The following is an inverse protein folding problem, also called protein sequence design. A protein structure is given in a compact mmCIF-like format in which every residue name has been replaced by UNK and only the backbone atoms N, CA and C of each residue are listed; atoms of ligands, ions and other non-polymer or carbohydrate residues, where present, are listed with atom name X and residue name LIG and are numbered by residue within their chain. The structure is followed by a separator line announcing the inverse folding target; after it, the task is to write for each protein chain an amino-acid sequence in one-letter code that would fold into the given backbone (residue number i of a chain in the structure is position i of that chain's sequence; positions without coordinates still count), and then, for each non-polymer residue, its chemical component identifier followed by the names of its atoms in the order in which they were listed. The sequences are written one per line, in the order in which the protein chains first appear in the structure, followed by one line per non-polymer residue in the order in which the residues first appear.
data_IF_109919314523
#
_entry.id   IF_109919314523
#
_cell.length_a   1.000
_cell.length_b   1.000
_cell.length_c   1.000
_cell.angle_alpha   90.00
_cell.angle_beta   90.00
_cell.angle_gamma   90.00
#
_symmetry.space_group_name_H-M   'P 1'
#
loop_
_entity.id
_entity.type
_entity.pdbx_description
1 polymer ?
#
# COMPACT_ATOMS: atom_id res chain seq x y z
N UNK A 1 -82.01 -16.81 35.77
CA UNK A 1 -80.81 -17.27 36.65
C UNK A 1 -79.58 -18.03 35.71
N UNK A 2 -78.52 -17.13 36.01
CA UNK A 2 -77.45 -17.48 36.09
C UNK A 2 -76.81 -18.84 34.69
N UNK A 3 -75.99 -18.91 33.56
CA UNK A 3 -74.62 -18.01 33.80
C UNK A 3 -73.91 -17.80 32.27
N UNK A 4 -73.50 -16.40 32.09
CA UNK A 4 -73.32 -16.56 30.98
C UNK A 4 -71.72 -17.15 30.81
N UNK A 5 -71.49 -17.89 29.44
CA UNK A 5 -70.40 -18.59 29.17
C UNK A 5 -69.56 -17.60 27.77
N UNK A 6 -68.69 -16.48 28.63
CA UNK A 6 -67.78 -15.67 27.73
C UNK A 6 -66.69 -16.69 26.98
N UNK A 7 -66.97 -16.58 25.95
CA UNK A 7 -65.78 -17.63 24.96
C UNK A 7 -64.90 -16.23 25.00
N UNK A 8 -63.94 -16.42 25.87
CA UNK A 8 -63.00 -15.62 25.59
C UNK A 8 -61.82 -16.07 23.95
N UNK A 9 -61.83 -14.95 23.03
CA UNK A 9 -60.72 -15.17 22.00
C UNK A 9 -59.43 -14.71 22.67
N UNK A 10 -58.76 -15.56 22.88
CA UNK A 10 -57.55 -15.44 23.05
C UNK A 10 -56.58 -15.04 21.75
N UNK A 11 -56.29 -14.10 21.55
CA UNK A 11 -55.38 -13.19 21.18
C UNK A 11 -54.32 -13.46 21.35
N UNK A 12 -53.56 -14.30 20.31
CA UNK A 12 -52.50 -14.89 20.89
C UNK A 12 -51.30 -13.50 20.23
N UNK A 13 -51.27 -12.78 20.94
CA UNK A 13 -49.94 -11.60 20.63
C UNK A 13 -48.64 -12.72 20.56
N UNK A 14 -48.25 -12.99 18.93
CA UNK A 14 -46.72 -13.20 18.44
C UNK A 14 -46.05 -12.48 19.27
N UNK A 15 -45.56 -12.01 20.19
CA UNK A 15 -44.73 -11.62 20.45
C UNK A 15 -43.15 -11.75 20.20
N UNK A 16 -42.91 -11.85 18.42
CA UNK A 16 -41.69 -11.89 18.54
C UNK A 16 -40.61 -11.50 18.81
N UNK A 17 -40.03 -12.40 19.95
CA UNK A 17 -38.44 -11.82 19.86
C UNK A 17 -37.77 -11.86 18.85
N UNK A 18 -37.64 -11.35 17.99
CA UNK A 18 -36.75 -11.22 17.21
C UNK A 18 -35.30 -10.64 17.61
N UNK A 19 -34.51 -11.45 18.60
CA UNK A 19 -33.45 -11.18 18.63
C UNK A 19 -32.70 -10.49 17.69
N UNK A 20 -32.32 -9.29 17.68
CA UNK A 20 -31.35 -8.56 16.07
C UNK A 20 -30.28 -9.31 16.01
N UNK A 21 -30.28 -10.67 15.60
CA UNK A 21 -29.22 -11.43 15.21
C UNK A 21 -28.33 -10.60 14.21
N UNK A 22 -27.00 -9.88 14.97
CA UNK A 22 -26.19 -8.73 14.07
C UNK A 22 -25.95 -9.80 12.87
N UNK A 23 -26.77 -8.82 11.75
CA UNK A 23 -26.25 -9.13 10.19
C UNK A 23 -24.33 -9.63 10.10
N UNK A 24 -24.07 -10.41 10.73
CA UNK A 24 -22.50 -10.58 10.80
C UNK A 24 -22.26 -11.32 9.40
N UNK A 25 -23.21 -12.07 9.04
CA UNK A 25 -22.83 -12.78 7.17
C UNK A 25 -23.36 -12.09 6.61
N UNK A 26 -23.70 -10.49 6.29
CA UNK A 26 -23.69 -9.57 5.61
C UNK A 26 -23.08 -8.23 5.11
N UNK A 27 -21.82 -8.42 6.16
CA UNK A 27 -21.12 -7.60 6.29
C UNK A 27 -19.70 -8.32 5.73
N UNK A 28 -19.52 -9.30 5.74
CA UNK A 28 -17.98 -10.16 6.00
C UNK A 28 -18.30 -10.96 4.66
N UNK A 29 -17.49 -10.71 3.21
CA UNK A 29 -17.82 -11.35 1.97
C UNK A 29 -16.62 -12.01 1.43
N UNK A 30 -16.73 -13.00 0.98
CA UNK A 30 -15.84 -13.61 0.37
C UNK A 30 -15.31 -12.70 -0.78
N UNK A 31 -13.84 -13.17 -1.51
CA UNK A 31 -12.52 -12.59 -1.69
C UNK A 31 -14.12 -11.58 -3.56
N UNK A 32 -14.77 -12.80 -3.94
CA UNK A 32 -15.38 -12.46 -5.46
C UNK A 32 -16.41 -11.57 -5.34
N UNK A 33 -17.47 -11.78 -3.88
CA UNK A 33 -18.42 -11.13 -3.88
C UNK A 33 -18.79 -9.97 -3.33
N UNK A 34 -17.27 -9.97 -2.28
CA UNK A 34 -16.79 -8.61 -2.28
C UNK A 34 -16.39 -7.75 -2.87
N UNK A 35 -15.44 -8.38 -4.52
CA UNK A 35 -15.38 -7.25 -5.46
C UNK A 35 -16.36 -7.31 -6.47
N UNK A 36 -17.40 -7.70 -6.60
CA UNK A 36 -18.98 -7.15 -7.19
C UNK A 36 -19.29 -6.61 -6.97
N UNK A 37 -19.59 -6.73 -4.97
CA UNK A 37 -20.09 -5.68 -4.10
C UNK A 37 -19.44 -4.00 -4.49
N UNK A 38 -18.27 -4.21 -4.73
CA UNK A 38 -17.29 -3.00 -4.52
C UNK A 38 -17.28 -2.28 -5.60
N UNK A 39 -17.50 -2.92 -7.03
CA UNK A 39 -17.83 -2.52 -8.34
C UNK A 39 -19.47 -1.83 -7.95
N UNK A 40 -19.92 -2.31 -7.67
CA UNK A 40 -21.92 -1.89 -7.69
C UNK A 40 -22.03 -0.95 -6.82
N UNK A 41 -20.94 -0.50 -5.91
CA UNK A 41 -21.03 0.51 -4.91
C UNK A 41 -20.66 1.86 -5.11
N UNK A 42 -21.57 3.01 -5.47
CA UNK A 42 -21.33 4.35 -5.55
C UNK A 42 -20.66 4.96 -4.71
N UNK A 43 -19.45 5.20 -4.62
CA UNK A 43 -18.71 6.34 -3.68
C UNK A 43 -18.41 5.72 -2.34
N UNK A 44 -17.81 4.32 -2.76
CA UNK A 44 -17.34 3.23 -2.31
C UNK A 44 -15.54 3.57 -1.97
N UNK A 45 -15.50 3.35 0.10
CA UNK A 45 -14.12 3.78 0.21
C UNK A 45 -13.38 2.62 0.43
N UNK A 46 -12.80 2.47 -0.11
CA UNK A 46 -11.69 0.89 -0.05
C UNK A 46 -10.83 1.28 0.74
N UNK A 47 -10.35 0.75 1.90
CA UNK A 47 -9.21 0.36 3.19
C UNK A 47 -8.63 -0.94 3.25
N UNK A 48 -7.05 -0.78 3.18
CA UNK A 48 -5.98 -1.36 3.31
C UNK A 48 -5.30 -1.52 4.21
N UNK A 49 -5.92 -2.50 5.13
CA UNK A 49 -5.39 -1.97 6.75
C UNK A 49 -3.82 -3.00 7.43
N UNK A 50 -3.37 -2.65 6.32
CA UNK A 50 -2.13 -4.13 6.16
C UNK A 50 -1.10 -2.94 6.69
N UNK A 51 0.16 -2.68 6.74
CA UNK A 51 1.26 -2.24 6.77
C UNK A 51 1.49 -1.44 5.53
N UNK A 52 2.26 -0.20 5.82
CA UNK A 52 2.85 0.32 4.48
C UNK A 52 3.72 -0.56 3.12
N UNK A 53 4.47 -1.47 3.75
CA UNK A 53 5.17 -2.32 3.03
C UNK A 53 4.32 -3.65 2.66
N UNK A 54 3.61 -4.22 2.92
CA UNK A 54 2.27 -4.99 2.26
C UNK A 54 1.52 -4.11 1.34
N UNK A 55 1.31 -2.93 1.69
CA UNK A 55 0.82 -2.27 0.56
C UNK A 55 1.16 -2.03 -0.44
N UNK A 56 2.28 -1.63 -0.61
CA UNK A 56 3.52 -0.84 -1.44
C UNK A 56 3.63 -2.47 -2.09
N UNK A 57 4.06 -3.37 -2.15
CA UNK A 57 4.31 -4.62 -2.25
C UNK A 57 2.39 -5.40 -3.47
N UNK A 58 1.72 -4.60 -2.88
CA UNK A 58 0.57 -4.89 -3.82
C UNK A 58 -0.93 -4.48 -3.15
N UNK A 59 -1.91 -4.09 -3.68
CA UNK A 59 -2.99 -3.73 -2.79
C UNK A 59 -4.45 -3.35 -3.94
N UNK A 60 -5.34 -3.02 -3.57
CA UNK A 60 -6.74 -2.81 -4.56
C UNK A 60 -6.37 -1.58 -5.41
N UNK A 61 -7.00 -1.32 -6.21
CA UNK A 61 -7.22 -0.07 -6.68
C UNK A 61 -8.04 0.51 -6.59
N UNK A 62 -7.20 1.71 -6.55
CA UNK A 62 -7.99 2.93 -5.23
C UNK A 62 -8.04 2.97 -4.27
N UNK A 63 -7.52 1.48 -3.08
CA UNK A 63 -7.64 1.59 -1.82
C UNK A 63 -6.21 2.95 -1.01
N UNK A 64 -7.05 3.15 -0.11
CA UNK A 64 -6.18 4.07 0.98
C UNK A 64 -5.42 2.86 1.93
N UNK A 65 -4.62 3.51 2.42
CA UNK A 65 -3.57 2.82 3.13
C UNK A 65 -3.63 3.21 4.74
N UNK A 66 -4.63 2.34 5.45
CA UNK A 66 -4.69 3.19 7.04
C UNK A 66 -4.17 1.23 7.74
N UNK A 67 -2.72 1.79 8.13
CA UNK A 67 -2.52 0.56 8.75
C UNK A 67 -3.02 0.15 10.32
N UNK A 68 -3.48 -0.55 10.60
CA UNK A 68 -4.14 -1.27 12.06
C UNK A 68 -3.16 -1.15 12.66
N UNK A 69 -2.02 -2.12 12.18
CA UNK A 69 -0.73 -1.68 13.10
C UNK A 69 -0.32 -0.56 13.52
N UNK A 70 -0.51 0.44 13.34
CA UNK A 70 -0.35 1.70 13.72
C UNK A 70 -0.63 2.21 14.87
N UNK A 71 -0.39 3.72 15.76
CA UNK A 71 -1.18 3.81 16.83
C UNK A 71 -2.14 5.34 16.86
N UNK A 72 -2.21 5.15 15.16
CA UNK A 72 -2.83 6.21 14.80
C UNK A 72 -4.00 5.31 13.62
N UNK A 73 -4.27 4.30 13.98
CA UNK A 73 -5.68 3.73 12.85
C UNK A 73 -7.08 4.48 13.59
N UNK A 74 -7.29 4.78 14.46
CA UNK A 74 -8.63 5.37 14.76
C UNK A 74 -8.60 7.03 13.94
N UNK A 75 -7.00 7.79 14.35
CA UNK A 75 -7.00 9.34 13.40
C UNK A 75 -7.27 9.40 12.39
N UNK A 76 -7.02 8.58 11.66
CA UNK A 76 -6.27 8.21 10.45
C UNK A 76 -8.09 8.05 9.43
N UNK A 77 -8.56 7.29 10.50
CA UNK A 77 -9.86 6.26 10.12
C UNK A 77 -11.37 7.64 9.74
N UNK A 78 -10.92 9.06 10.93
CA UNK A 78 -11.86 10.06 10.61
C UNK A 78 -11.97 10.87 9.51
N UNK A 79 -10.92 10.74 8.55
CA UNK A 79 -10.67 11.13 7.18
C UNK A 79 -12.00 10.65 6.43
N UNK A 80 -12.73 8.95 6.77
CA UNK A 80 -13.31 8.43 5.91
C UNK A 80 -14.90 9.27 6.39
N UNK A 81 -15.52 9.55 5.69
CA UNK A 81 -16.79 9.37 5.21
C UNK A 81 -18.02 8.46 6.50
N UNK A 82 -18.77 8.85 7.16
CA UNK A 82 -19.39 7.97 7.83
C UNK A 82 -20.54 7.10 7.09
N UNK A 83 -20.89 8.53 6.58
CA UNK A 83 -22.53 8.29 5.58
C UNK A 83 -21.81 6.76 4.36
N UNK A 84 -20.63 7.13 3.97
CA UNK A 84 -20.25 6.51 2.62
C UNK A 84 -20.28 4.83 2.73
N UNK A 85 -20.20 3.80 2.32
CA UNK A 85 -20.14 2.71 2.29
C UNK A 85 -18.40 2.18 2.11
N UNK A 86 -17.76 1.39 3.23
CA UNK A 86 -16.38 1.19 3.73
C UNK A 86 -16.14 -0.21 3.49
N UNK A 87 -15.52 -0.28 2.25
CA UNK A 87 -14.81 -1.68 2.18
C UNK A 87 -13.24 -1.84 2.70
N UNK A 88 -13.48 -2.70 3.61
CA UNK A 88 -12.17 -3.20 4.37
C UNK A 88 -11.25 -4.49 3.83
N UNK A 89 -10.14 -4.36 4.14
CA UNK A 89 -9.46 -5.96 3.52
C UNK A 89 -7.92 -5.35 4.74
N UNK A 90 -7.41 -6.76 4.95
CA UNK A 90 -5.79 -7.29 5.38
C UNK A 90 -5.35 -8.14 4.21
N UNK A 91 -4.76 -8.72 4.84
CA UNK A 91 -3.42 -10.04 4.12
C UNK A 91 -4.22 -11.35 4.48
N UNK A 92 -4.99 -11.60 5.31
CA UNK A 92 -5.85 -13.25 5.98
C UNK A 92 -7.12 -12.78 6.31
N UNK A 93 -7.60 -11.73 7.02
CA UNK A 93 -8.67 -11.58 7.83
C UNK A 93 -8.31 -10.89 9.11
N UNK A 94 -7.91 -11.32 10.04
CA UNK A 94 -7.90 -11.35 11.29
C UNK A 94 -7.38 -9.57 11.47
N UNK A 95 -7.04 -8.53 10.76
CA UNK A 95 -6.53 -7.09 10.98
C UNK A 95 -8.20 -6.29 10.31
N UNK A 96 -8.25 -7.30 9.24
CA UNK A 96 -9.98 -6.75 8.47
C UNK A 96 -10.96 -6.91 9.66
N UNK A 97 -10.76 -7.63 9.78
CA UNK A 97 -12.05 -8.02 11.25
C UNK A 97 -12.21 -7.36 11.87
N UNK A 98 -10.65 -6.55 12.65
CA UNK A 98 -10.95 -6.07 13.99
C UNK A 98 -10.75 -4.29 13.62
N UNK A 99 -10.46 -4.10 12.65
CA UNK A 99 -10.33 -2.38 11.82
C UNK A 99 -11.79 -2.56 11.15
N UNK A 100 -12.68 -3.86 10.91
CA UNK A 100 -14.28 -3.09 10.69
C UNK A 100 -14.82 -3.09 12.13
N UNK A 101 -14.94 -3.86 12.51
CA UNK A 101 -15.54 -3.91 13.35
C UNK A 101 -15.40 -2.34 14.81
N UNK A 102 -14.10 -2.07 15.01
CA UNK A 102 -13.90 -0.59 15.11
C UNK A 102 -13.95 0.55 14.14
N UNK A 103 -14.29 0.47 13.28
CA UNK A 103 -15.00 1.41 12.51
C UNK A 103 -16.48 1.43 12.62
N UNK A 104 -17.43 0.17 12.89
CA UNK A 104 -18.60 -0.18 13.52
C UNK A 104 -18.50 0.78 14.61
N UNK A 105 -17.94 0.91 15.71
CA UNK A 105 -18.36 1.18 16.82
C UNK A 105 -17.92 2.74 16.94
N UNK A 106 -17.07 3.42 15.71
CA UNK A 106 -17.10 4.32 15.43
C UNK A 106 -18.11 5.13 14.40
N UNK A 107 -18.78 4.46 14.35
CA UNK A 107 -20.53 4.92 13.53
C UNK A 107 -20.62 4.71 12.38
N UNK A 108 -19.35 4.25 11.62
CA UNK A 108 -20.20 4.41 10.28
C UNK A 108 -21.24 3.11 10.06
N UNK A 109 -21.72 3.75 9.42
CA UNK A 109 -23.45 2.54 8.37
C UNK A 109 -22.91 1.00 8.46
N UNK A 110 -22.22 1.48 7.09
CA UNK A 110 -22.08 0.35 6.04
C UNK A 110 -20.64 0.13 5.77
N UNK A 111 -19.92 -0.83 6.53
CA UNK A 111 -18.98 -1.67 6.48
C UNK A 111 -19.05 -3.02 6.00
N UNK A 112 -17.88 -3.40 5.11
CA UNK A 112 -17.99 -4.72 4.45
C UNK A 112 -16.75 -4.91 4.20
N UNK A 113 -16.13 -6.44 5.02
CA UNK A 113 -14.71 -7.03 5.44
C UNK A 113 -14.66 -7.98 4.33
N UNK A 114 -13.77 -8.26 4.02
CA UNK A 114 -12.92 -9.30 2.61
C UNK A 114 -12.59 -9.99 3.58
N UNK A 115 -13.35 -11.16 3.39
CA UNK A 115 -12.92 -12.83 4.13
C UNK A 115 -11.58 -13.18 3.72
N UNK A 116 -10.74 -13.31 4.66
CA UNK A 116 -9.84 -14.28 4.15
C UNK A 116 -8.54 -12.99 3.50
N UNK A 117 -8.95 -12.06 3.40
CA UNK A 117 -7.77 -10.68 2.79
C UNK A 117 -7.37 -11.19 1.22
N UNK A 118 -6.82 -10.60 0.88
CA UNK A 118 -5.54 -10.48 -0.42
C UNK A 118 -5.12 -11.85 -0.82
N UNK A 119 -4.99 -12.90 0.63
CA UNK A 119 -4.86 -13.94 0.29
C UNK A 119 -5.37 -15.37 -0.39
N UNK A 120 -6.98 -14.63 -0.60
CA UNK A 120 -8.27 -15.14 -0.83
C UNK A 120 -8.71 -14.51 -2.51
N UNK A 121 -8.35 -13.10 -2.13
CA UNK A 121 -8.47 -12.19 -3.24
C UNK A 121 -7.12 -12.65 -4.91
N UNK A 122 -6.36 -13.40 -4.61
CA UNK A 122 -5.39 -13.63 -5.21
C UNK A 122 -5.46 -15.04 -5.56
N UNK A 123 -5.56 -16.04 -4.61
CA UNK A 123 -6.05 -17.45 -4.66
C UNK A 123 -7.18 -17.17 -5.80
N UNK A 124 -8.05 -16.08 -5.69
CA UNK A 124 -9.78 -16.32 -7.03
C UNK A 124 -9.05 -15.57 -8.40
N UNK A 125 -7.89 -15.07 -8.29
CA UNK A 125 -6.64 -14.29 -9.82
C UNK A 125 -7.62 -12.98 -9.93
N UNK A 126 -8.34 -12.16 -8.80
CA UNK A 126 -8.90 -10.81 -9.19
C UNK A 126 -7.75 -10.20 -9.07
N UNK A 127 -7.91 -8.80 -9.89
CA UNK A 127 -6.82 -8.10 -10.30
C UNK A 127 -6.71 -7.13 -8.91
N UNK A 128 -4.87 -7.16 -8.66
CA UNK A 128 -4.37 -5.91 -8.04
C UNK A 128 -3.63 -5.22 -8.21
N UNK A 129 -3.24 -3.75 -7.82
CA UNK A 129 -2.62 -3.05 -8.20
C UNK A 129 -1.30 -3.44 -7.37
N UNK A 130 -0.23 -4.50 -8.11
CA UNK A 130 1.13 -4.50 -7.14
C UNK A 130 1.98 -3.47 -7.38
N UNK A 131 2.92 -3.00 -6.72
CA UNK A 131 4.01 -2.38 -6.61
C UNK A 131 4.04 -2.21 -8.03
N UNK A 132 4.25 -1.55 -8.42
CA UNK A 132 4.55 -0.82 -9.98
C UNK A 132 5.16 -2.04 -11.13
N UNK A 133 3.89 -2.71 -11.87
CA UNK A 133 3.69 -3.02 -13.08
C UNK A 133 4.21 -1.88 -13.90
N UNK A 134 4.60 -0.19 -13.12
CA UNK A 134 5.81 0.18 -14.13
C UNK A 134 7.12 -0.42 -13.92
N UNK A 135 7.53 -1.44 -14.77
CA UNK A 135 8.57 -1.99 -14.38
C UNK A 135 9.85 -1.52 -13.93
N UNK A 136 10.60 -1.95 -12.97
CA UNK A 136 11.58 -1.47 -12.39
C UNK A 136 12.32 -1.46 -13.60
N UNK A 137 13.12 -0.73 -13.63
CA UNK A 137 14.32 -0.92 -14.66
C UNK A 137 15.02 -2.43 -14.93
N UNK A 138 14.81 -2.79 -16.16
CA UNK A 138 15.53 -4.25 -16.17
C UNK A 138 16.68 -3.96 -16.37
N UNK A 139 17.36 -5.09 -16.20
CA UNK A 139 19.04 -4.77 -16.11
C UNK A 139 19.53 -4.63 -17.98
N UNK A 140 18.80 -4.55 -19.11
CA UNK A 140 18.81 -4.00 -20.21
C UNK A 140 18.21 -2.67 -20.05
N UNK A 141 17.47 -2.44 -19.91
CA UNK A 141 16.86 -0.43 -19.69
C UNK A 141 18.27 0.42 -18.69
N UNK A 142 18.48 -0.64 -18.07
CA UNK A 142 19.90 -0.02 -16.67
C UNK A 142 21.05 0.05 -17.37
N UNK A 143 21.56 -0.59 -18.36
CA UNK A 143 22.66 -0.64 -19.21
C UNK A 143 22.42 0.19 -20.12
N UNK A 144 21.27 0.69 -20.69
CA UNK A 144 20.58 1.57 -22.11
C UNK A 144 21.04 2.76 -21.49
N UNK A 145 20.95 3.18 -20.21
CA UNK A 145 20.90 4.93 -19.67
C UNK A 145 21.76 4.87 -19.32
N UNK A 146 23.11 4.27 -19.68
CA UNK A 146 24.45 4.30 -19.08
C UNK A 146 25.16 4.83 -20.32
N UNK A 147 24.54 4.37 -21.36
CA UNK A 147 25.21 4.82 -22.44
C UNK A 147 25.25 6.19 -23.28
N UNK A 148 26.24 7.01 -22.64
CA UNK A 148 26.20 8.30 -22.77
C UNK A 148 28.16 8.93 -22.26
N UNK A 149 28.09 9.57 -23.15
CA UNK A 149 29.46 10.60 -23.02
C UNK A 149 29.46 11.22 -21.90
N UNK A 150 28.49 11.28 -21.23
CA UNK A 150 28.14 12.72 -19.71
C UNK A 150 28.57 11.24 -18.66
N UNK A 151 29.58 11.45 -17.45
CA UNK A 151 29.32 10.29 -16.46
C UNK A 151 28.39 10.14 -16.25
N UNK A 152 28.09 8.94 -15.71
CA UNK A 152 26.39 8.78 -14.77
C UNK A 152 26.98 8.28 -13.48
N UNK A 153 26.16 9.09 -12.44
CA UNK A 153 25.99 8.61 -11.03
C UNK A 153 24.56 7.74 -10.80
N UNK A 154 24.47 6.57 -10.38
CA UNK A 154 23.23 6.20 -9.95
C UNK A 154 23.34 6.01 -8.53
N UNK A 155 21.98 6.58 -7.95
CA UNK A 155 21.89 6.42 -6.21
C UNK A 155 20.92 5.89 -5.96
N UNK A 156 21.05 4.53 -5.62
CA UNK A 156 20.11 3.43 -5.04
C UNK A 156 19.41 4.46 -3.66
N UNK A 157 18.55 4.58 -3.73
CA UNK A 157 18.19 5.17 -2.17
C UNK A 157 16.99 3.91 -1.96
N UNK A 158 16.06 4.47 -0.84
CA UNK A 158 14.34 4.16 -0.72
C UNK A 158 14.07 4.85 0.33
N UNK A 159 12.51 5.77 0.61
CA UNK A 159 11.59 5.89 1.02
C UNK A 159 12.27 5.80 2.71
N UNK A 160 12.70 4.96 3.51
CA UNK A 160 12.83 4.88 5.02
C UNK A 160 14.49 5.08 5.55
N UNK A 161 15.08 5.52 4.01
CA UNK A 161 16.44 5.30 4.36
C UNK A 161 17.42 7.08 4.58
N UNK A 162 17.31 7.60 5.67
CA UNK A 162 17.41 8.18 6.49
C UNK A 162 18.43 9.09 5.75
N UNK A 163 19.74 8.35 5.74
CA UNK A 163 21.06 8.74 4.81
C UNK A 163 20.96 8.90 3.65
N UNK A 164 20.39 8.54 2.94
CA UNK A 164 20.11 8.67 1.46
C UNK A 164 18.85 10.06 1.59
N UNK A 165 18.30 10.03 2.45
CA UNK A 165 17.61 11.94 2.67
C UNK A 165 18.31 12.72 2.86
N UNK A 166 19.30 12.31 3.49
CA UNK A 166 20.60 13.34 3.55
C UNK A 166 21.47 14.16 2.24
N UNK A 167 21.71 13.00 1.32
CA UNK A 167 21.82 12.88 0.36
C UNK A 167 21.28 13.69 -1.23
N UNK A 168 19.99 12.94 -1.22
CA UNK A 168 18.77 13.87 -1.68
C UNK A 168 19.12 15.45 -2.22
N UNK A 169 19.43 16.37 -1.31
CA UNK A 169 19.11 17.44 -1.34
C UNK A 169 20.74 18.00 -2.83
N UNK A 170 21.73 17.52 -2.50
CA UNK A 170 22.89 18.27 -3.35
C UNK A 170 22.91 17.27 -4.37
N UNK A 171 22.49 15.72 -4.36
CA UNK A 171 21.92 15.13 -5.56
C UNK A 171 21.24 15.88 -6.57
N UNK A 172 20.27 16.36 -5.98
CA UNK A 172 19.07 17.36 -6.83
C UNK A 172 19.91 18.74 -7.16
N UNK A 173 20.59 19.28 -6.68
CA UNK A 173 21.29 20.07 -6.90
C UNK A 173 22.46 19.96 -8.13
N UNK A 174 22.97 18.88 -7.83
CA UNK A 174 24.29 18.24 -8.67
C UNK A 174 23.49 18.60 -9.72
N UNK A 175 22.71 17.58 -9.85
CA UNK A 175 21.77 17.05 -11.63
C UNK A 175 21.38 18.47 -12.38
N UNK A 176 20.88 19.58 -11.05
CA UNK A 176 20.17 20.29 -12.14
C UNK A 176 21.26 21.70 -12.58
N UNK A 177 22.62 21.39 -11.68
CA UNK A 177 23.72 22.85 -12.17
C UNK A 177 24.65 21.97 -12.84
N UNK A 178 24.80 20.82 -12.67
CA UNK A 178 26.06 20.30 -13.58
C UNK A 178 25.38 19.25 -14.47
N UNK A 179 24.47 19.27 -15.65
CA UNK A 179 24.12 18.27 -16.28
C UNK A 179 24.89 17.87 -17.24
N UNK A 180 26.21 18.86 -17.76
CA UNK A 180 27.07 19.20 -18.52
C UNK A 180 28.47 17.57 -18.10
N UNK A 181 28.13 18.12 -16.93
CA UNK A 181 29.67 17.21 -16.06
C UNK A 181 29.14 16.00 -15.55
N UNK A 182 27.53 15.66 -15.17
CA UNK A 182 27.05 14.26 -14.93
C UNK A 182 25.68 14.37 -14.59
N UNK A 183 25.03 13.25 -15.02
CA UNK A 183 23.95 12.68 -15.12
C UNK A 183 23.42 11.95 -13.65
N UNK A 184 22.85 11.97 -13.10
CA UNK A 184 22.30 11.78 -11.75
C UNK A 184 20.93 11.14 -12.10
N UNK A 185 20.81 9.54 -11.91
CA UNK A 185 19.91 8.70 -11.96
C UNK A 185 19.52 8.31 -10.42
N UNK A 186 18.63 8.45 -10.03
CA UNK A 186 18.03 7.87 -8.88
C UNK A 186 16.92 6.97 -9.17
N UNK A 187 17.52 5.59 -8.35
CA UNK A 187 16.60 4.80 -8.18
C UNK A 187 15.95 4.23 -7.12
N UNK A 188 15.18 3.92 -6.75
CA UNK A 188 14.39 3.40 -5.47
C UNK A 188 14.47 1.89 -5.32
N UNK A 189 15.01 1.16 -4.71
CA UNK A 189 15.78 0.27 -4.41
C UNK A 189 14.33 -0.51 -3.92
N UNK A 190 13.12 0.03 -3.31
CA UNK A 190 11.68 -0.85 -2.57
C UNK A 190 10.99 -1.26 -4.41
N UNK A 191 11.23 -0.33 -5.38
CA UNK A 191 10.56 -0.70 -6.50
C UNK A 191 11.40 -1.07 -7.88
N UNK A 192 12.68 -1.29 -7.25
CA UNK A 192 13.18 -2.00 -8.05
C UNK A 192 14.20 -3.18 -7.54
N UNK A 193 13.53 -4.07 -7.23
CA UNK A 193 14.31 -5.44 -6.65
C UNK A 193 15.02 -6.46 -6.97
N UNK A 194 14.52 -6.78 -8.24
CA UNK A 194 15.34 -7.80 -9.25
C UNK A 194 16.61 -6.92 -9.75
N UNK A 195 16.38 -5.50 -9.93
CA UNK A 195 17.64 -4.57 -10.48
C UNK A 195 18.31 -5.18 -9.27
N UNK A 196 18.25 -4.58 -8.22
CA UNK A 196 19.52 -4.72 -7.27
C UNK A 196 19.62 -5.60 -6.67
N UNK A 197 19.30 -6.93 -6.69
CA UNK A 197 19.84 -7.82 -6.77
C UNK A 197 20.66 -8.32 -7.85
N UNK A 198 20.63 -8.41 -9.46
CA UNK A 198 21.06 -8.74 -10.20
C UNK A 198 22.54 -7.58 -10.32
N UNK A 199 22.64 -6.18 -9.59
CA UNK A 199 23.53 -5.48 -9.44
C UNK A 199 24.36 -5.74 -8.23
N UNK A 200 23.99 -6.63 -7.43
CA UNK A 200 24.50 -6.47 -5.73
C UNK A 200 24.36 -5.74 -5.15
N UNK A 201 23.00 -5.10 -4.98
CA UNK A 201 22.75 -3.82 -4.38
C UNK A 201 22.05 -4.23 -3.00
N UNK A 202 22.78 -4.83 -1.81
CA UNK A 202 22.45 -5.68 -0.71
C UNK A 202 21.83 -4.67 0.35
N UNK A 203 22.38 -3.28 0.35
CA UNK A 203 21.91 -2.56 1.74
C UNK A 203 22.19 -1.11 0.90
N UNK A 204 21.44 -0.08 1.60
CA UNK A 204 21.08 1.25 1.33
C UNK A 204 21.60 2.69 2.44
N UNK A 205 22.25 3.53 1.71
CA UNK A 205 22.58 3.96 0.27
C UNK A 205 23.50 3.32 -0.52
N UNK A 206 23.65 2.91 -1.98
CA UNK A 206 24.72 2.97 -2.07
C UNK A 206 24.38 3.80 -3.89
N UNK A 207 25.85 4.01 -3.79
CA UNK A 207 26.09 5.30 -5.08
C UNK A 207 27.23 4.34 -6.17
N UNK A 208 26.64 4.25 -7.21
CA UNK A 208 27.76 3.70 -8.82
C UNK A 208 27.73 4.69 -9.48
N UNK A 209 28.76 4.89 -10.04
CA UNK A 209 29.75 6.34 -10.87
C UNK A 209 30.15 5.64 -12.17
N UNK A 210 29.58 5.81 -13.46
CA UNK A 210 29.94 5.34 -14.70
C UNK A 210 30.41 6.19 -15.12
N UNK A 211 31.72 5.92 -16.26
CA UNK A 211 32.19 6.77 -17.10
C UNK A 211 32.58 5.78 -18.73
N UNK A 212 31.53 6.19 -19.35
CA UNK A 212 31.62 5.52 -20.78
C UNK A 212 31.11 4.29 -20.69
N UNK A 213 30.10 4.10 -19.74
CA UNK A 213 29.13 2.06 -19.47
C UNK A 213 30.22 1.85 -18.65
N UNK A 214 31.63 1.55 -18.11
CA UNK A 214 32.34 1.36 -17.10
C UNK A 214 32.25 1.88 -15.69
N UNK A 215 31.66 1.00 -15.04
CA UNK A 215 31.91 1.40 -13.51
C UNK A 215 33.22 1.60 -12.93
N UNK A 216 33.12 2.76 -12.12
CA UNK A 216 34.34 3.62 -12.16
C UNK A 216 35.15 4.02 -10.65
N UNK A 217 33.89 4.05 -10.57
CA UNK A 217 33.43 4.32 -8.72
C UNK A 217 32.48 3.35 -7.85
N UNK A 218 32.18 3.01 -6.82
CA UNK A 218 31.09 2.49 -6.09
C UNK A 218 31.15 2.87 -4.68
N UNK A 219 30.17 3.38 -4.07
CA UNK A 219 29.57 3.68 -2.30
C UNK A 219 28.86 3.02 -1.78
N UNK A 220 29.22 1.78 -0.68
CA UNK A 220 28.30 1.63 0.15
C UNK A 220 28.29 2.57 1.25
N UNK A 221 27.05 2.93 1.72
CA UNK A 221 26.58 4.31 2.67
C UNK A 221 26.52 5.60 2.21
N UNK A 222 26.30 5.88 3.49
CA UNK A 222 26.61 7.71 3.12
C UNK A 222 27.57 8.41 2.43
N UNK A 223 27.65 9.15 1.25
CA UNK A 223 28.40 9.92 0.59
C UNK A 223 28.10 11.99 1.07
N UNK A 224 29.70 12.54 1.29
CA UNK A 224 29.48 13.76 1.11
C UNK A 224 29.35 14.17 0.11
N UNK A 225 28.74 15.45 -0.09
CA UNK A 225 28.67 16.27 -1.56
C UNK A 225 30.05 16.33 -2.21
N UNK A 226 30.93 16.74 -1.33
CA UNK A 226 32.52 16.98 -1.53
C UNK A 226 33.40 15.64 -2.38
N UNK A 227 32.69 14.58 -1.71
CA UNK A 227 33.53 13.09 -2.22
C UNK A 227 32.87 12.82 -3.69
N UNK A 228 31.28 13.39 -3.25
CA UNK A 228 30.86 13.01 -4.53
C UNK A 228 31.89 13.94 -5.66
N UNK A 229 31.58 15.26 -5.62
CA UNK A 229 32.44 16.11 -6.55
C UNK A 229 33.91 15.13 -7.25
N UNK A 230 34.51 14.72 -5.94
CA UNK A 230 35.95 14.81 -6.23
C UNK A 230 36.12 13.17 -7.12
N UNK A 231 34.84 12.27 -7.26
CA UNK A 231 34.54 11.30 -7.48
C UNK A 231 34.25 11.65 -8.85
N UNK A 232 33.43 12.44 -9.55
CA UNK A 232 32.58 12.96 -11.17
C UNK A 232 34.22 13.98 -11.55
N UNK A 233 35.03 14.66 -11.01
CA UNK A 233 36.16 14.97 -11.56
C UNK A 233 37.77 14.05 -11.84
N UNK A 234 37.63 12.81 -11.48
CA UNK A 234 38.49 12.08 -11.59
C UNK A 234 37.99 10.88 -13.07
#
# INVERSE_FOLDING_TARGET
MYKNLIVVFFLIAITGCGKAQSNKSESSLPAKEFSKKLDQTKDAQLVDVRTPGEFRNGHLKSAMNIDWNADDFTEKAKALDKDKPVFVYCMSGPRSTAAAAKLQEMGFKNVYEMQGGMMKWRNAELPEIKASTAAGISLAQYKEMLKTNTPVLVDFYAEWCAPCKKMEPYLKKMAAEMPDKVKILRIDADANTELCKELNVSALPVLKLYKNDKLVWDNLGFATEQEVKNKIAQ
#
